data_IF_155802241280
#
_entry.id   IF_155802241280
#
_cell.length_a   1.000
_cell.length_b   1.000
_cell.length_c   1.000
_cell.angle_alpha   90.00
_cell.angle_beta   90.00
_cell.angle_gamma   90.00
#
_symmetry.space_group_name_H-M   'P 1'
#
loop_
_entity.id
_entity.type
_entity.pdbx_description
1 polymer ?
#
# COMPACT_ATOMS: atom_id res chain seq x y z
N UNK A 1 1.80 1.88 23.88
CA UNK A 1 0.43 2.38 22.77
C UNK A 1 1.34 2.31 21.28
N UNK A 2 1.97 3.20 20.79
CA UNK A 2 2.51 3.60 19.54
C UNK A 2 2.91 1.95 18.59
N UNK A 3 3.75 0.68 19.56
CA UNK A 3 4.34 -0.15 18.72
C UNK A 3 3.32 -0.97 19.01
N UNK A 4 1.89 -0.87 19.56
CA UNK A 4 0.80 -1.74 19.36
C UNK A 4 0.28 -1.25 17.92
N UNK A 5 0.10 0.53 17.56
CA UNK A 5 -0.65 0.47 16.71
C UNK A 5 0.10 0.23 15.47
N UNK A 6 1.48 0.15 15.43
CA UNK A 6 2.41 0.65 14.35
C UNK A 6 2.39 -1.09 13.70
N UNK A 7 2.25 -2.56 14.99
CA UNK A 7 2.31 -3.38 14.58
C UNK A 7 0.78 -3.72 13.83
N UNK A 8 -0.29 -3.47 14.55
CA UNK A 8 -1.94 -3.29 14.09
C UNK A 8 -2.10 -2.76 12.76
N UNK A 9 -1.30 -1.85 12.44
CA UNK A 9 -1.54 -0.87 11.15
C UNK A 9 -1.00 -1.61 10.05
N UNK A 10 0.39 -2.39 10.21
CA UNK A 10 0.75 -3.35 9.38
C UNK A 10 -0.11 -4.89 8.87
N UNK A 11 -0.50 -5.34 10.33
CA UNK A 11 -1.81 -6.35 9.91
C UNK A 11 -2.91 -5.49 8.68
N UNK A 12 -3.22 -4.80 9.34
CA UNK A 12 -4.72 -4.10 8.55
C UNK A 12 -4.00 -3.84 6.97
N UNK A 13 -2.65 -2.92 6.89
CA UNK A 13 -2.57 -2.99 5.41
C UNK A 13 -2.54 -4.41 4.65
N UNK A 14 -2.24 -5.47 5.35
CA UNK A 14 -1.78 -6.79 4.89
C UNK A 14 -3.31 -7.26 4.31
N UNK A 15 -3.93 -7.11 5.56
CA UNK A 15 -5.91 -7.38 5.07
C UNK A 15 -6.25 -7.03 3.62
N UNK A 16 -5.96 -5.70 3.95
CA UNK A 16 -6.19 -4.45 2.86
C UNK A 16 -5.82 -5.23 1.65
N UNK A 17 -4.77 -5.81 1.13
CA UNK A 17 -3.83 -6.50 0.01
C UNK A 17 -4.13 -7.65 -0.60
N UNK A 18 -5.21 -8.82 0.49
CA UNK A 18 -5.36 -9.40 -0.60
C UNK A 18 -6.59 -9.89 -0.85
N UNK A 19 -5.72 -10.47 -2.48
CA UNK A 19 -6.97 -10.74 -3.76
C UNK A 19 -7.51 -11.39 -3.45
N UNK A 20 -8.99 -10.80 -4.07
CA UNK A 20 -9.81 -12.39 -4.37
C UNK A 20 -9.07 -13.42 -5.17
N UNK A 21 -9.87 -14.91 -5.10
CA UNK A 21 -9.21 -16.09 -5.42
C UNK A 21 -9.13 -16.07 -7.01
N UNK A 22 -9.78 -15.37 -7.85
CA UNK A 22 -9.47 -15.38 -9.29
C UNK A 22 -8.42 -14.11 -9.66
N UNK A 23 -7.92 -13.19 -8.70
CA UNK A 23 -7.35 -11.92 -9.04
C UNK A 23 -5.60 -12.38 -8.54
N UNK A 24 -5.57 -13.64 -8.05
CA UNK A 24 -4.54 -13.93 -7.37
C UNK A 24 -2.79 -14.74 -8.34
N UNK A 25 -2.04 -13.82 -7.57
CA UNK A 25 -0.73 -13.87 -8.13
C UNK A 25 -0.02 -15.52 -8.68
N UNK A 26 -0.16 -15.96 -7.39
CA UNK A 26 0.09 -17.78 -8.22
C UNK A 26 -0.46 -18.51 -9.02
N UNK A 27 -1.82 -17.88 -9.67
CA UNK A 27 -2.80 -18.14 -10.88
C UNK A 27 -2.13 -17.54 -12.09
N UNK A 28 -1.47 -16.66 -12.12
CA UNK A 28 -1.06 -15.72 -13.63
C UNK A 28 0.01 -16.25 -14.25
N UNK A 29 0.99 -16.39 -13.31
CA UNK A 29 2.51 -16.70 -13.27
C UNK A 29 3.44 -17.24 -12.35
N UNK A 30 4.17 -18.95 -12.74
CA UNK A 30 4.65 -19.12 -11.89
C UNK A 30 6.35 -17.95 -11.24
N UNK A 31 6.50 -17.25 -12.16
CA UNK A 31 7.71 -16.28 -12.05
C UNK A 31 6.86 -15.34 -10.54
N UNK A 32 5.74 -14.91 -10.87
CA UNK A 32 5.08 -14.16 -10.21
C UNK A 32 4.85 -14.53 -8.63
N UNK A 33 4.31 -16.04 -8.89
CA UNK A 33 4.31 -16.77 -7.98
C UNK A 33 5.36 -17.10 -6.80
N UNK A 34 6.44 -17.11 -7.22
CA UNK A 34 7.61 -17.70 -6.56
C UNK A 34 8.40 -16.15 -6.11
N UNK A 35 8.08 -14.76 -6.62
CA UNK A 35 8.23 -13.09 -6.42
C UNK A 35 7.13 -13.49 -4.88
N UNK A 36 6.06 -13.75 -5.60
CA UNK A 36 5.10 -13.24 -4.23
C UNK A 36 5.92 -14.16 -2.83
N UNK A 37 6.26 -15.28 -3.17
CA UNK A 37 6.49 -16.46 -1.37
C UNK A 37 7.99 -15.77 -1.12
N UNK A 38 8.79 -15.75 -1.72
CA UNK A 38 10.12 -13.89 -1.24
C UNK A 38 9.70 -13.31 -0.81
N UNK A 39 8.63 -12.36 -1.13
CA UNK A 39 8.22 -10.76 -0.79
C UNK A 39 7.46 -11.17 0.59
N UNK A 40 6.82 -12.30 1.14
CA UNK A 40 6.42 -12.78 2.26
C UNK A 40 7.46 -13.13 2.93
N UNK A 41 8.20 -13.90 2.67
CA UNK A 41 9.58 -14.05 3.42
C UNK A 41 10.21 -13.09 4.04
N UNK A 42 10.39 -11.81 3.12
CA UNK A 42 11.49 -10.82 3.75
C UNK A 42 10.40 -10.06 3.84
N UNK A 43 9.26 -9.94 3.99
CA UNK A 43 8.36 -9.34 4.89
C UNK A 43 8.23 -9.79 6.34
N UNK A 44 8.17 -10.87 6.59
CA UNK A 44 8.27 -11.55 7.82
C UNK A 44 9.65 -11.28 8.67
N UNK A 45 11.00 -11.16 7.70
CA UNK A 45 12.03 -10.96 8.20
C UNK A 45 12.14 -9.52 8.26
N UNK A 46 11.50 -8.25 7.90
CA UNK A 46 11.75 -6.53 7.89
C UNK A 46 11.01 -6.48 9.29
N UNK A 47 9.46 -7.57 9.75
CA UNK A 47 8.65 -7.11 10.44
C UNK A 47 9.46 -7.77 11.62
N UNK A 48 10.38 -8.66 12.02
CA UNK A 48 11.05 -9.47 12.76
C UNK A 48 11.88 -8.17 13.13
N UNK A 49 13.21 -7.64 12.65
CA UNK A 49 13.54 -6.49 12.50
C UNK A 49 12.89 -5.92 13.34
N UNK A 50 11.80 -5.03 12.80
CA UNK A 50 10.49 -3.99 13.37
C UNK A 50 10.53 -4.52 14.96
N UNK A 51 10.13 -5.18 15.56
CA UNK A 51 9.99 -5.93 16.43
C UNK A 51 11.24 -5.82 17.55
N UNK A 52 12.58 -6.12 16.78
CA UNK A 52 13.75 -5.89 17.20
C UNK A 52 14.08 -4.07 17.41
N UNK A 53 13.65 -3.47 16.87
CA UNK A 53 13.85 -2.05 16.81
C UNK A 53 12.86 -1.69 17.72
N UNK A 54 11.57 -1.84 17.95
CA UNK A 54 10.55 -1.24 18.89
C UNK A 54 11.21 -1.73 20.26
N UNK A 55 11.70 -2.79 20.34
CA UNK A 55 12.23 -3.00 21.75
C UNK A 55 13.58 -2.48 22.03
N UNK A 56 14.20 -1.72 21.33
CA UNK A 56 15.23 -0.92 21.34
C UNK A 56 14.66 0.23 22.34
N UNK A 57 13.62 0.88 21.08
CA UNK A 57 12.98 1.94 21.16
C UNK A 57 12.50 2.41 22.46
N UNK A 58 11.55 1.43 23.25
CA UNK A 58 11.22 0.84 24.88
C UNK A 58 11.72 1.07 25.44
N UNK A 59 13.21 0.25 25.65
CA UNK A 59 14.41 0.23 26.36
C UNK A 59 14.88 2.07 26.73
N UNK A 60 14.81 2.35 25.44
CA UNK A 60 15.78 3.95 25.19
C UNK A 60 14.38 5.08 26.20
N UNK A 61 13.52 4.74 25.85
CA UNK A 61 12.16 5.57 27.00
C UNK A 61 12.62 5.28 27.91
N UNK A 62 12.27 4.31 28.62
CA UNK A 62 12.03 3.15 29.71
C UNK A 62 13.54 4.19 30.71
N UNK A 63 14.99 4.21 30.12
CA UNK A 63 15.86 5.09 30.43
C UNK A 63 16.17 6.32 30.72
N UNK A 64 15.38 6.83 29.99
CA UNK A 64 15.29 8.10 29.61
C UNK A 64 16.87 8.67 28.65
N UNK A 65 16.67 7.68 28.09
CA UNK A 65 18.12 8.06 27.12
C UNK A 65 17.52 8.47 25.60
N UNK A 66 18.82 8.63 24.95
CA UNK A 66 18.05 9.02 23.61
C UNK A 66 18.77 7.78 22.27
N UNK A 67 17.70 7.38 21.47
CA UNK A 67 18.07 6.10 20.84
C UNK A 67 19.90 6.42 19.93
N UNK A 68 20.23 5.20 20.05
CA UNK A 68 21.46 4.73 19.60
C UNK A 68 21.15 5.06 18.00
N UNK A 69 22.22 5.84 17.29
CA UNK A 69 21.94 5.84 15.62
C UNK A 69 21.65 4.16 14.75
N UNK A 70 21.89 3.29 15.46
CA UNK A 70 21.78 2.03 15.08
C UNK A 70 20.35 1.39 15.65
N UNK A 71 19.63 1.75 16.24
CA UNK A 71 18.33 1.99 16.54
C UNK A 71 17.40 2.76 15.85
N UNK A 72 18.12 3.67 15.18
CA UNK A 72 17.01 4.70 13.83
C UNK A 72 17.46 4.43 12.75
N UNK A 73 18.08 4.17 12.66
CA UNK A 73 18.44 3.35 11.00
C UNK A 73 17.32 1.56 10.66
N UNK A 74 17.70 0.98 12.12
CA UNK A 74 17.11 0.13 11.95
C UNK A 74 15.56 -0.25 11.93
N UNK A 75 15.06 1.11 12.47
CA UNK A 75 13.57 1.19 12.56
C UNK A 75 13.44 2.00 11.11
N UNK A 76 14.00 2.67 10.44
CA UNK A 76 13.34 3.26 9.18
C UNK A 76 13.92 2.10 8.12
N UNK A 77 14.87 1.67 7.94
CA UNK A 77 15.13 0.80 7.22
C UNK A 77 14.15 -0.53 7.63
N UNK A 78 13.60 -0.90 8.90
CA UNK A 78 12.58 -2.19 8.74
C UNK A 78 11.46 -1.84 8.46
N UNK A 79 10.67 -0.54 8.87
CA UNK A 79 9.41 0.01 8.69
C UNK A 79 9.39 0.25 7.11
N UNK A 80 10.40 0.98 6.49
CA UNK A 80 10.23 1.27 5.18
C UNK A 80 10.21 0.13 4.14
N UNK A 81 11.30 -1.54 4.31
CA UNK A 81 11.08 -2.13 3.79
C UNK A 81 9.50 -2.74 3.99
N UNK A 82 9.04 -2.79 4.84
CA UNK A 82 8.38 -3.33 5.42
C UNK A 82 7.16 -2.83 4.11
N UNK A 83 6.86 -1.23 4.21
CA UNK A 83 5.62 -0.71 3.43
C UNK A 83 6.40 -0.91 2.13
N UNK A 84 7.46 -0.97 1.45
CA UNK A 84 7.82 -1.27 0.48
C UNK A 84 7.72 -2.77 -0.11
N UNK A 85 8.02 -3.64 0.62
CA UNK A 85 7.57 -5.19 0.51
C UNK A 85 6.16 -5.47 0.30
N UNK A 86 5.23 -4.40 1.13
CA UNK A 86 3.85 -4.73 1.28
C UNK A 86 3.43 -4.30 -0.31
N UNK A 87 3.71 -2.97 -0.86
CA UNK A 87 3.58 -2.80 -1.89
C UNK A 87 4.08 -3.37 -3.10
N UNK A 88 5.50 -3.63 -3.11
CA UNK A 88 5.75 -5.00 -4.33
C UNK A 88 4.50 -6.52 -3.97
N UNK A 89 4.15 -6.68 -3.00
CA UNK A 89 3.05 -7.63 -3.30
C UNK A 89 1.78 -7.44 -3.49
N UNK A 90 1.70 -5.94 -3.56
CA UNK A 90 0.49 -5.09 -4.28
C UNK A 90 0.26 -5.34 -5.67
N UNK A 91 1.73 -4.74 -6.40
CA UNK A 91 2.54 -4.67 -7.61
C UNK A 91 2.39 -6.41 -8.54
N UNK A 92 2.40 -7.18 -7.54
CA UNK A 92 2.65 -8.73 -7.72
C UNK A 92 1.16 -8.97 -8.10
N UNK A 93 0.24 -8.66 -7.14
CA UNK A 93 -1.35 -8.86 -7.42
C UNK A 93 -1.84 -8.06 -8.48
N UNK A 94 -1.72 -6.95 -8.56
CA UNK A 94 -2.41 -6.51 -9.37
C UNK A 94 -1.78 -5.12 -10.50
N UNK A 95 -0.73 -5.79 -10.29
CA UNK A 95 0.87 -4.33 -11.27
C UNK A 95 0.11 -5.44 -12.75
N UNK A 96 -0.50 -4.11 -13.66
CA UNK A 96 -1.20 -4.91 -15.27
C UNK A 96 -2.00 -5.73 -15.13
N UNK A 97 -3.37 -5.68 -13.81
CA UNK A 97 -4.44 -5.77 -13.99
C UNK A 97 -5.37 -4.59 -13.96
N UNK A 98 -4.33 -3.63 -13.16
CA UNK A 98 -5.20 -2.73 -12.92
C UNK A 98 -4.83 -1.24 -12.61
N UNK A 99 -4.76 -0.35 -13.24
CA UNK A 99 -6.19 -0.49 -14.13
C UNK A 99 -6.85 -1.25 -15.41
N UNK A 100 -7.99 -1.39 -15.39
CA UNK A 100 -8.30 -2.27 -16.94
C UNK A 100 -8.09 -1.44 -17.84
N UNK A 101 -8.34 -1.52 -19.15
CA UNK A 101 -8.38 -0.85 -20.15
C UNK A 101 -9.56 -0.69 -20.49
N UNK A 102 -10.23 -0.98 -20.32
CA UNK A 102 -11.67 -0.33 -20.64
C UNK A 102 -12.63 0.15 -18.89
N UNK A 103 -12.16 0.60 -17.97
CA UNK A 103 -12.38 1.43 -16.87
C UNK A 103 -12.29 3.11 -17.26
N UNK A 104 -13.54 3.59 -17.43
CA UNK A 104 -13.28 5.12 -16.96
C UNK A 104 -11.97 5.84 -16.79
N UNK A 105 -11.69 6.81 -17.88
CA UNK A 105 -10.77 7.59 -17.56
C UNK A 105 -10.76 8.44 -16.20
N UNK A 106 -11.56 8.74 -15.28
CA UNK A 106 -11.90 9.09 -14.00
C UNK A 106 -11.06 7.85 -13.30
N UNK A 107 -11.31 6.83 -13.13
CA UNK A 107 -11.11 5.27 -12.53
C UNK A 107 -9.49 5.39 -12.38
N UNK A 108 -9.09 5.02 -14.03
CA UNK A 108 -7.48 5.11 -14.27
C UNK A 108 -7.20 5.66 -13.38
N UNK A 109 -7.54 7.71 -13.62
CA UNK A 109 -6.70 8.40 -12.85
C UNK A 109 -6.79 7.97 -11.17
N UNK A 110 -7.97 8.10 -10.93
CA UNK A 110 -7.83 7.38 -9.27
C UNK A 110 -6.95 6.43 -8.76
N UNK A 111 -6.97 5.53 -9.79
CA UNK A 111 -5.89 4.31 -9.37
C UNK A 111 -4.95 4.58 -9.38
N UNK A 112 -4.01 5.49 -10.49
CA UNK A 112 -2.58 5.60 -10.45
C UNK A 112 -2.52 6.59 -9.54
N UNK A 113 -3.15 7.59 -9.35
CA UNK A 113 -2.93 8.54 -7.85
C UNK A 113 -2.88 7.90 -6.73
N UNK A 114 -3.91 6.92 -6.04
CA UNK A 114 -3.50 6.23 -5.35
C UNK A 114 -2.22 4.76 -5.18
N UNK A 115 -1.73 4.37 -6.45
CA UNK A 115 -0.86 3.82 -6.68
C UNK A 115 0.69 4.69 -6.47
N UNK A 116 0.77 6.00 -6.70
CA UNK A 116 1.96 7.09 -6.41
C UNK A 116 1.37 7.08 -5.07
N UNK A 117 0.50 7.36 -4.13
CA UNK A 117 0.48 8.18 -2.95
C UNK A 117 1.17 6.40 -2.28
N UNK A 118 0.41 5.30 -2.50
CA UNK A 118 1.33 3.78 -1.71
C UNK A 118 2.27 4.38 -1.94
N UNK A 119 2.96 4.18 -3.12
CA UNK A 119 4.47 3.88 -3.35
C UNK A 119 5.25 5.32 -2.47
N UNK A 120 4.69 6.26 -2.46
CA UNK A 120 5.37 7.20 -2.06
C UNK A 120 5.45 7.33 -0.49
N UNK A 121 4.65 7.00 0.63
CA UNK A 121 5.01 6.44 1.59
C UNK A 121 5.45 5.19 2.21
N UNK A 122 5.52 4.58 1.20
CA UNK A 122 6.78 3.27 1.21
C UNK A 122 8.16 3.78 1.52
N UNK A 123 8.38 4.63 0.92
CA UNK A 123 9.59 5.60 0.92
C UNK A 123 10.27 6.26 2.07
N UNK A 124 8.57 6.86 2.26
CA UNK A 124 9.43 7.99 3.60
C UNK A 124 9.57 8.04 4.34
N UNK A 125 9.84 6.34 5.38
CA UNK A 125 10.47 6.04 6.22
C UNK A 125 12.04 5.69 5.92
N UNK A 126 12.60 5.94 4.87
CA UNK A 126 14.11 5.77 4.51
C UNK A 126 14.41 7.30 4.73
N UNK A 127 13.79 7.96 4.33
CA UNK A 127 14.28 9.54 4.06
C UNK A 127 14.09 10.13 5.92
N UNK A 128 13.17 10.01 7.21
CA UNK A 128 13.42 9.86 8.49
C UNK A 128 14.68 9.17 9.05
N UNK A 129 15.34 8.32 8.27
CA UNK A 129 16.61 8.59 8.55
C UNK A 129 18.02 9.43 8.74
N UNK A 130 17.96 10.24 7.35
CA UNK A 130 18.69 11.42 7.33
C UNK A 130 18.10 12.42 8.37
N UNK A 131 16.67 12.90 8.95
CA UNK A 131 16.18 13.41 9.86
C UNK A 131 17.12 13.14 11.02
N UNK A 132 18.16 12.30 11.46
CA UNK A 132 18.62 12.11 12.28
C UNK A 132 17.72 12.29 13.91
N UNK A 133 16.62 12.06 13.46
CA UNK A 133 15.58 11.78 14.91
C UNK A 133 15.89 10.86 15.86
N UNK A 134 16.86 11.44 17.27
CA UNK A 134 17.38 10.59 18.02
C UNK A 134 16.71 10.44 19.25
N UNK A 135 15.33 11.06 19.75
CA UNK A 135 14.32 11.35 20.07
C UNK A 135 13.35 9.58 19.67
N UNK A 136 12.99 9.12 20.52
CA UNK A 136 12.60 7.46 20.72
C UNK A 136 10.94 7.41 20.70
N UNK A 137 9.92 9.02 21.33
CA UNK A 137 8.68 9.07 20.75
C UNK A 137 8.47 10.00 19.94
N UNK A 138 9.38 10.44 19.41
CA UNK A 138 9.86 11.00 17.98
C UNK A 138 9.08 10.40 16.92
N UNK A 139 10.47 9.48 16.81
CA UNK A 139 10.81 8.57 15.78
C UNK A 139 9.22 7.83 15.60
N UNK A 140 8.94 7.03 17.06
CA UNK A 140 7.68 6.21 17.06
C UNK A 140 6.50 6.93 16.62
N UNK A 141 5.97 7.76 16.95
CA UNK A 141 5.19 8.93 16.56
C UNK A 141 4.97 8.99 14.96
N UNK A 142 6.47 9.81 14.55
CA UNK A 142 6.31 10.14 12.77
C UNK A 142 5.66 8.42 12.18
N UNK A 143 6.77 7.20 12.64
CA UNK A 143 6.64 6.37 11.81
C UNK A 143 5.01 5.50 11.94
N UNK A 144 4.61 5.82 13.46
CA UNK A 144 3.17 5.24 13.60
C UNK A 144 1.97 6.04 12.96
N UNK A 145 1.88 7.35 13.01
CA UNK A 145 1.41 8.31 12.59
C UNK A 145 1.58 8.27 10.73
N UNK A 146 2.69 8.14 10.02
CA UNK A 146 3.07 7.82 8.64
C UNK A 146 1.92 6.83 8.07
N UNK A 147 2.18 5.77 9.14
CA UNK A 147 1.48 4.24 8.01
C UNK A 147 -0.01 4.22 9.14
N UNK A 148 -0.50 4.97 9.74
CA UNK A 148 -2.23 5.11 10.21
C UNK A 148 -2.53 5.83 9.26
N UNK A 149 -2.01 6.94 8.44
CA UNK A 149 -2.65 7.94 7.78
C UNK A 149 -2.74 7.29 5.73
N UNK A 150 -1.43 6.08 6.00
CA UNK A 150 -1.34 5.31 4.90
C UNK A 150 -3.02 4.52 5.14
N UNK A 151 -2.74 4.15 6.08
CA UNK A 151 -4.01 2.88 6.12
C UNK A 151 -5.49 3.31 6.15
N UNK A 152 -5.95 5.08 6.57
CA UNK A 152 -7.14 5.92 6.35
C UNK A 152 -6.95 6.46 4.98
N UNK A 153 -5.93 6.51 4.14
CA UNK A 153 -6.00 6.72 2.56
C UNK A 153 -6.95 5.19 2.37
N UNK A 154 -5.70 3.74 2.24
CA UNK A 154 -6.10 2.92 1.91
C UNK A 154 -7.60 2.15 2.09
N UNK A 155 -8.28 2.38 3.23
CA UNK A 155 -9.64 2.09 3.90
C UNK A 155 -10.76 3.26 3.28
N UNK A 156 -10.06 4.42 3.23
CA UNK A 156 -11.06 5.76 2.48
C UNK A 156 -11.41 4.92 0.57
N UNK A 157 -10.42 4.63 0.13
CA UNK A 157 -10.09 4.62 -1.19
C UNK A 157 -11.02 2.81 -1.40
N UNK A 158 -10.62 1.96 -0.59
CA UNK A 158 -11.17 0.61 -0.75
C UNK A 158 -12.43 0.36 -0.64
N UNK A 159 -12.69 0.94 0.65
CA UNK A 159 -14.50 0.84 0.77
C UNK A 159 -15.35 2.30 0.52
N UNK A 160 -14.96 3.42 -0.07
CA UNK A 160 -15.90 4.44 0.12
C UNK A 160 -15.58 4.81 -1.57
N UNK A 161 -14.43 5.02 -2.24
CA UNK A 161 -14.04 5.50 -3.46
C UNK A 161 -14.20 4.52 -4.63
N UNK A 162 -13.58 3.58 -4.18
CA UNK A 162 -14.02 2.16 -5.66
C UNK A 162 -15.74 1.55 -5.61
N UNK A 163 -16.24 1.36 -4.35
CA UNK A 163 -17.92 1.66 -4.32
C UNK A 163 -18.25 2.63 -5.05
N UNK A 164 -18.22 3.88 -4.92
CA UNK A 164 -18.57 4.82 -5.27
C UNK A 164 -18.47 4.90 -6.46
N UNK A 165 -17.19 4.77 -7.81
CA UNK A 165 -16.92 4.51 -9.29
C UNK A 165 -17.66 4.07 -9.43
N UNK A 166 -17.86 2.33 -9.01
CA UNK A 166 -18.57 1.25 -9.52
C UNK A 166 -20.04 1.49 -9.50
N UNK A 167 -20.42 2.21 -8.99
CA UNK A 167 -21.99 2.43 -8.60
C UNK A 167 -22.54 3.36 -9.35
N UNK A 168 -21.94 4.40 -9.76
CA UNK A 168 -21.82 5.43 -10.87
C UNK A 168 -21.78 5.39 -12.27
N UNK A 169 -20.88 4.32 -12.62
CA UNK A 169 -20.30 3.65 -13.87
C UNK A 169 -21.73 3.13 -14.91
N UNK A 170 -22.09 3.65 -15.63
CA UNK A 170 -23.14 3.25 -16.52
C UNK A 170 -22.54 2.92 -17.90
N UNK A 171 -22.07 1.63 -17.75
CA UNK A 171 -21.46 0.48 -19.11
C UNK A 171 -21.77 1.16 -20.37
N UNK A 172 -21.23 1.25 -21.45
CA UNK A 172 -21.41 2.13 -22.68
C UNK A 172 -21.93 1.02 -23.19
N UNK A 173 -22.45 -0.49 -23.42
CA UNK A 173 -23.27 -1.11 -24.01
C UNK A 173 -24.57 -1.25 -23.21
N UNK A 174 -24.91 -0.75 -22.06
CA UNK A 174 -26.20 -0.31 -21.57
C UNK A 174 -26.92 0.78 -22.30
N UNK A 175 -25.86 1.85 -22.76
CA UNK A 175 -26.34 3.37 -23.62
C UNK A 175 -27.24 2.69 -24.30
N UNK A 176 -28.34 3.29 -24.81
CA UNK A 176 -29.49 3.08 -25.82
C UNK A 176 -28.66 3.83 -27.18
N UNK A 177 -28.89 2.52 -28.00
CA UNK A 177 -27.64 3.08 -29.40
C UNK A 177 -28.23 4.25 -29.78
N UNK A 178 -27.51 5.06 -30.27
CA UNK A 178 -27.57 6.65 -30.53
C UNK A 178 -28.67 6.51 -31.88
N UNK A 179 -29.48 6.92 -32.21
CA UNK A 179 -30.10 7.36 -33.51
C UNK A 179 -29.57 7.87 -34.42
N UNK A 180 -28.51 8.22 -34.36
CA UNK A 180 -27.69 8.41 -35.62
C UNK A 180 -27.33 7.31 -35.87
N UNK A 181 -27.02 6.27 -35.21
CA UNK A 181 -26.11 4.94 -35.31
C UNK A 181 -27.01 3.98 -36.50
N UNK A 182 -28.04 4.62 -36.21
CA UNK A 182 -29.33 3.47 -36.69
C UNK A 182 -29.62 4.18 -38.58
N UNK A 183 -28.88 5.29 -38.44
CA UNK A 183 -29.31 6.15 -40.07
C UNK A 183 -28.70 5.34 -40.66
N UNK A 184 -28.71 4.63 -41.77
CA UNK A 184 -28.02 3.97 -42.78
C UNK A 184 -27.67 5.31 -43.87
N UNK A 185 -25.73 5.98 -43.59
CA UNK A 185 -25.16 6.51 -44.52
C UNK A 185 -25.75 6.36 -45.89
N UNK A 186 -26.28 6.33 -46.71
CA UNK A 186 -26.61 6.11 -48.31
C UNK A 186 -25.24 7.08 -48.31
N UNK A 187 -24.28 6.37 -48.56
CA UNK A 187 -22.53 7.11 -49.48
C UNK A 187 -23.25 6.36 -50.87
N UNK A 188 -23.49 7.19 -51.96
CA UNK A 188 -23.59 6.92 -53.17
C UNK A 188 -22.53 6.59 -53.92
#
# INVERSE_FOLDING_TARGET
>A
GLSFLLIFMFTLLFFHMQPSPSNHALRRDRIRGSCLMLFHRLLGLSLVALGVSVRLMVEAVIQGRSMTQFAVILTGCSVGMSLLLLYGIRVLHYGGVLPRKNDPPRVIWLMNVWWTVFGTFAVIPFFLIFANITDALVAASLNSGLIFALCLIESTFTHILEPFLAANYVPAETQPLRQSDLIPTNEG
#
